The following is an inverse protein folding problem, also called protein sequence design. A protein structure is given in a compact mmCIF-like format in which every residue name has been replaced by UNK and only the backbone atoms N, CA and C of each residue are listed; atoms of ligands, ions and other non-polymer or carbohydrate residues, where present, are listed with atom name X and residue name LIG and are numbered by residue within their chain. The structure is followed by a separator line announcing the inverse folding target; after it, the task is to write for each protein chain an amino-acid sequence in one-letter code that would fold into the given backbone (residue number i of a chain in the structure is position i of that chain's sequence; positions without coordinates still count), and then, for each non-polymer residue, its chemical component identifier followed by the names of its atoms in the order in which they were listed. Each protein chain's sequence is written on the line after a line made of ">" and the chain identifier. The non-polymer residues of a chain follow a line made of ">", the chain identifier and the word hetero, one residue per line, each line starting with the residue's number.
data_IF_268942017720
#
_entry.id   IF_268942017720
#
_cell.length_a   1.000
_cell.length_b   1.000
_cell.length_c   1.000
_cell.angle_alpha   90.00
_cell.angle_beta   90.00
_cell.angle_gamma   90.00
#
_symmetry.space_group_name_H-M   'P 1'
#
loop_
_entity.id
_entity.type
_entity.pdbx_description
1 polymer ?
#
# COMPACT_ATOMS: atom_id res chain seq x y z
N UNK A 1 -5.31 20.25 1.07
CA UNK A 1 -4.37 19.79 -0.53
C UNK A 1 -2.78 21.11 -0.51
N UNK A 2 -2.62 22.06 0.02
CA UNK A 2 -1.31 22.43 0.05
C UNK A 2 -0.47 22.16 0.29
N UNK A 3 -0.84 21.20 1.40
CA UNK A 3 0.03 20.36 2.52
C UNK A 3 0.90 19.44 1.38
N UNK A 4 0.19 18.74 0.74
CA UNK A 4 0.87 17.55 -0.05
C UNK A 4 2.08 18.75 -0.86
N UNK A 5 2.03 19.19 -1.86
CA UNK A 5 2.94 20.18 -2.58
C UNK A 5 4.41 20.35 -1.56
N UNK A 6 4.15 20.93 -1.04
CA UNK A 6 4.95 21.30 0.03
C UNK A 6 6.12 20.45 0.38
N UNK A 7 7.85 20.88 0.04
CA UNK A 7 8.96 20.63 0.15
C UNK A 7 9.45 20.21 1.57
N UNK A 8 8.83 21.16 2.38
CA UNK A 8 9.10 21.11 3.98
C UNK A 8 8.04 20.47 4.93
N UNK A 9 7.07 19.68 3.99
CA UNK A 9 5.90 18.68 4.53
C UNK A 9 6.42 17.30 5.21
N UNK A 10 6.32 17.28 6.30
CA UNK A 10 6.78 15.90 6.78
C UNK A 10 5.86 14.66 6.68
N UNK A 11 4.79 15.17 5.58
CA UNK A 11 4.11 13.98 5.43
C UNK A 11 4.30 12.87 4.40
N UNK A 12 4.67 11.91 4.25
CA UNK A 12 4.98 11.06 2.73
C UNK A 12 3.94 10.85 2.45
N UNK A 13 2.27 10.68 3.19
CA UNK A 13 1.01 10.27 2.52
C UNK A 13 -0.22 11.45 3.41
N UNK A 14 -1.11 11.65 2.00
CA UNK A 14 -2.34 12.06 2.66
C UNK A 14 -3.78 11.23 2.12
N UNK A 15 -4.20 11.25 2.85
CA UNK A 15 -5.82 10.74 2.83
C UNK A 15 -6.89 12.24 2.94
N UNK A 16 -6.93 12.92 1.33
CA UNK A 16 -8.34 13.75 1.30
C UNK A 16 -9.26 13.54 1.24
N UNK A 17 -10.33 13.73 1.94
CA UNK A 17 -11.75 13.36 1.71
C UNK A 17 -13.03 14.78 1.06
N UNK A 18 -13.29 14.59 0.42
CA UNK A 18 -14.35 16.05 -0.02
C UNK A 18 -13.72 17.00 0.21
N UNK A 19 -12.74 17.18 -0.85
CA UNK A 19 -12.08 18.42 -0.64
C UNK A 19 -12.76 19.76 -1.41
N UNK A 20 -12.74 20.62 -0.67
CA UNK A 20 -13.09 22.46 -0.85
C UNK A 20 -12.31 22.72 -2.12
N UNK A 21 -12.69 23.58 -2.62
CA UNK A 21 -11.63 24.08 -4.03
C UNK A 21 -10.30 23.11 -4.44
N UNK A 22 -10.70 21.82 -4.34
CA UNK A 22 -9.70 21.21 -5.24
C UNK A 22 -9.24 21.49 -6.60
N UNK A 23 -10.67 21.86 -7.23
CA UNK A 23 -10.90 22.57 -8.57
C UNK A 23 -9.58 23.09 -8.97
N UNK A 24 -9.39 24.25 -8.61
CA UNK A 24 -8.79 25.54 -8.87
C UNK A 24 -6.94 24.88 -8.65
N UNK A 25 -6.95 24.04 -7.51
CA UNK A 25 -6.23 24.25 -7.08
C UNK A 25 -5.53 22.79 -7.98
N UNK A 26 -5.99 22.01 -8.39
CA UNK A 26 -5.57 20.75 -9.53
C UNK A 26 -5.11 21.33 -10.68
N UNK A 27 -6.00 22.50 -11.03
CA UNK A 27 -5.68 22.82 -12.59
C UNK A 27 -3.69 23.77 -12.61
N UNK A 28 -3.81 24.24 -11.71
CA UNK A 28 -2.97 24.97 -10.94
C UNK A 28 -1.41 23.91 -11.02
N UNK A 29 -1.79 22.74 -10.47
CA UNK A 29 -0.58 21.87 -9.98
C UNK A 29 -0.52 20.35 -10.53
N UNK A 30 -1.61 20.36 -11.81
CA UNK A 30 -1.89 18.95 -12.18
C UNK A 30 -0.56 18.54 -12.44
N UNK A 31 0.79 19.28 -13.47
CA UNK A 31 1.64 18.51 -13.46
C UNK A 31 2.40 18.01 -12.29
N UNK A 32 2.36 19.13 -11.10
CA UNK A 32 3.01 18.01 -9.92
C UNK A 32 2.22 16.86 -9.12
N UNK A 33 1.13 16.91 -9.72
CA UNK A 33 0.09 15.63 -8.65
C UNK A 33 0.30 14.69 -9.68
N UNK A 34 0.39 14.88 -11.07
CA UNK A 34 -0.02 13.54 -11.65
C UNK A 34 1.65 12.91 -11.91
N UNK A 35 2.72 13.42 -12.08
CA UNK A 35 4.14 12.84 -12.07
C UNK A 35 4.17 12.45 -11.07
N UNK A 36 5.07 11.13 -10.88
CA UNK A 36 5.90 10.16 -10.13
C UNK A 36 6.15 11.30 -9.08
N UNK A 37 6.11 10.86 -7.84
CA UNK A 37 6.33 11.59 -6.46
C UNK A 37 6.62 10.02 -5.37
N UNK A 38 7.39 10.87 -4.71
CA UNK A 38 8.08 9.72 -3.16
C UNK A 38 6.63 10.13 -2.35
N UNK A 39 5.85 10.74 -2.02
CA UNK A 39 4.88 11.01 -1.64
C UNK A 39 3.35 10.70 -1.83
N UNK A 40 2.58 10.27 -1.00
CA UNK A 40 1.36 9.48 -1.86
C UNK A 40 0.22 10.33 -1.32
N UNK A 41 -0.78 10.55 -2.52
CA UNK A 41 -2.18 10.63 -1.94
C UNK A 41 -3.05 10.39 -2.50
N UNK A 42 -4.32 9.92 -1.78
CA UNK A 42 -5.29 9.68 -2.29
C UNK A 42 -6.91 10.50 -2.17
N UNK A 43 -7.78 10.38 -2.51
CA UNK A 43 -8.53 11.21 -2.64
C UNK A 43 -10.12 10.68 -2.89
N UNK A 44 -10.64 10.75 -1.91
CA UNK A 44 -11.90 10.06 -1.47
C UNK A 44 -13.03 11.17 -2.37
N UNK A 45 -13.82 11.06 -2.91
CA UNK A 45 -15.66 11.58 -2.73
C UNK A 45 -16.79 10.62 -2.93
N UNK A 46 -17.72 11.71 -2.24
CA UNK A 46 -19.14 10.90 -2.22
C UNK A 46 -19.63 11.65 -3.56
N UNK A 47 -20.33 10.23 -4.43
CA UNK A 47 -21.43 10.65 -5.46
C UNK A 47 -22.81 11.33 -4.71
N UNK A 48 -23.17 11.29 -3.81
CA UNK A 48 -23.81 12.51 -2.93
C UNK A 48 -23.93 13.38 -3.08
N UNK A 49 -22.60 13.92 -2.93
CA UNK A 49 -21.91 14.86 -2.47
C UNK A 49 -22.11 16.00 -3.32
N UNK A 50 -22.78 16.77 -3.99
CA UNK A 50 -23.25 17.13 -5.30
C UNK A 50 -22.17 18.68 -5.29
N UNK A 51 -21.59 19.29 -4.21
CA UNK A 51 -21.27 20.65 -4.68
C UNK A 51 -18.86 19.70 -4.52
N UNK A 52 -19.15 18.28 -4.19
CA UNK A 52 -17.55 17.64 -4.30
C UNK A 52 -17.33 17.14 -5.37
N UNK A 53 -18.50 16.63 -6.18
CA UNK A 53 -18.59 15.52 -6.86
C UNK A 53 -17.91 15.77 -8.28
N UNK A 54 -17.80 16.88 -8.94
CA UNK A 54 -17.75 17.76 -10.40
C UNK A 54 -16.33 17.27 -10.98
N UNK A 55 -15.37 17.32 -9.55
CA UNK A 55 -14.09 17.06 -9.93
C UNK A 55 -13.73 15.99 -9.64
N UNK A 56 -14.06 15.15 -8.96
CA UNK A 56 -14.04 13.54 -8.21
C UNK A 56 -13.87 13.16 -9.98
N UNK A 57 -15.37 13.23 -10.63
CA UNK A 57 -15.74 12.37 -11.37
C UNK A 57 -14.60 13.01 -12.85
N UNK A 58 -14.24 14.33 -12.97
CA UNK A 58 -13.06 14.49 -13.95
C UNK A 58 -11.98 13.57 -13.71
N UNK A 59 -11.64 13.73 -12.95
CA UNK A 59 -9.93 12.98 -12.08
C UNK A 59 -10.45 11.67 -12.47
N UNK A 60 -12.05 10.84 -12.21
CA UNK A 60 -11.76 9.26 -12.22
C UNK A 60 -11.16 9.12 -13.66
N UNK A 61 -12.39 9.82 -14.78
CA UNK A 61 -11.46 10.02 -15.79
C UNK A 61 -10.03 10.32 -16.51
N UNK A 62 -9.43 10.64 -15.50
CA UNK A 62 -8.58 10.87 -16.31
C UNK A 62 -7.44 9.75 -15.96
N UNK A 63 -6.40 9.24 -17.32
CA UNK A 63 -5.99 8.52 -17.13
C UNK A 63 -4.10 8.77 -15.99
N UNK A 64 -4.16 8.48 -14.94
CA UNK A 64 -3.39 8.40 -14.15
C UNK A 64 -2.04 7.44 -14.29
N UNK A 65 -0.98 7.61 -14.02
CA UNK A 65 0.26 7.53 -14.40
C UNK A 65 1.21 6.95 -13.29
N UNK A 66 0.67 7.98 -12.04
CA UNK A 66 1.38 8.16 -10.89
C UNK A 66 1.27 6.97 -10.19
N UNK A 67 1.75 6.44 -9.47
CA UNK A 67 1.39 5.12 -8.59
C UNK A 67 1.18 5.70 -6.92
N UNK A 68 1.83 6.81 -6.96
CA UNK A 68 1.38 7.31 -5.61
C UNK A 68 0.20 8.11 -5.75
N UNK A 69 -0.67 8.27 -6.54
CA UNK A 69 -1.71 8.79 -6.44
C UNK A 69 -2.76 7.99 -6.72
N UNK A 70 -3.70 8.43 -5.99
CA UNK A 70 -5.65 7.27 -6.56
C UNK A 70 -6.71 8.30 -6.04
N UNK A 71 -7.45 7.90 -7.01
CA UNK A 71 -9.09 9.01 -7.00
C UNK A 71 -9.91 8.09 -6.79
N UNK A 72 -10.70 7.70 -5.68
CA UNK A 72 -11.81 6.79 -5.73
C UNK A 72 -13.14 7.49 -5.19
N UNK A 73 -13.87 7.42 -6.18
CA UNK A 73 -15.68 7.48 -5.95
C UNK A 73 -16.33 6.93 -4.96
N UNK A 74 -17.09 7.03 -4.37
CA UNK A 74 -17.92 5.97 -3.11
C UNK A 74 -19.52 6.51 -3.27
N UNK A 75 -20.36 5.83 -3.12
CA UNK A 75 -21.67 5.89 -3.37
C UNK A 75 -22.29 6.07 -1.71
N UNK A 76 -21.59 7.68 -1.62
CA UNK A 76 -22.08 8.16 -0.02
C UNK A 76 -21.71 9.80 0.23
N UNK A 77 -22.61 10.72 0.69
CA UNK A 77 -22.64 11.87 1.40
C UNK A 77 -21.76 12.55 1.91
N UNK A 78 -21.65 13.39 2.02
CA UNK A 78 -20.37 14.18 3.18
C UNK A 78 -19.58 12.87 4.52
N UNK A 79 -20.93 13.04 5.34
CA UNK A 79 -20.82 12.70 6.54
C UNK A 79 -20.85 11.14 6.09
N UNK A 80 -21.26 10.07 5.56
CA UNK A 80 -21.10 9.40 5.26
C UNK A 80 -19.38 8.67 4.50
N UNK A 81 -18.86 9.25 3.66
CA UNK A 81 -17.54 9.10 3.31
C UNK A 81 -16.80 8.99 3.65
N UNK A 82 -16.47 9.19 5.74
CA UNK A 82 -14.85 8.79 6.04
C UNK A 82 -15.12 7.86 6.46
N UNK A 83 -16.12 7.12 6.40
CA UNK A 83 -16.78 5.52 6.93
C UNK A 83 -16.50 4.74 5.80
N UNK A 84 -16.97 5.22 4.47
CA UNK A 84 -17.06 4.32 3.25
C UNK A 84 -15.14 4.11 2.62
N UNK A 85 -14.81 4.98 2.86
CA UNK A 85 -13.51 5.80 2.29
C UNK A 85 -12.02 5.12 3.47
N UNK A 86 -12.14 5.83 4.17
CA UNK A 86 -11.17 5.70 5.19
C UNK A 86 -10.13 4.71 5.29
N UNK A 87 -11.00 3.11 5.13
CA UNK A 87 -10.10 2.05 4.81
C UNK A 87 -9.26 1.53 3.62
N UNK A 88 -9.79 2.14 2.45
CA UNK A 88 -9.17 1.94 0.94
C UNK A 88 -8.20 2.87 0.92
N UNK A 89 -7.90 4.22 1.66
CA UNK A 89 -7.07 5.02 1.82
C UNK A 89 -6.24 4.52 2.55
N UNK A 90 -6.03 4.14 3.74
CA UNK A 90 -5.04 3.39 4.70
C UNK A 90 -4.38 2.18 3.71
N UNK A 91 -5.27 1.12 3.36
CA UNK A 91 -4.61 0.37 2.36
C UNK A 91 -3.84 0.86 1.79
N UNK A 92 -4.27 1.86 0.95
CA UNK A 92 -3.33 2.80 -0.53
C UNK A 92 -1.88 3.18 0.13
N UNK A 93 -2.05 3.93 1.19
CA UNK A 93 -0.80 4.70 1.64
C UNK A 93 0.34 3.13 1.99
N UNK A 94 -0.31 2.13 2.80
CA UNK A 94 0.78 1.59 3.37
C UNK A 94 0.50 0.04 2.66
N UNK A 95 0.30 -0.36 1.30
CA UNK A 95 0.70 -0.91 0.32
C UNK A 95 1.06 -1.62 0.61
N UNK A 96 2.59 -1.43 0.53
CA UNK A 96 3.89 -2.02 0.37
C UNK A 96 4.38 -2.40 2.27
N UNK A 97 3.49 -2.68 2.95
CA UNK A 97 3.37 -2.44 4.49
C UNK A 97 2.65 -3.39 4.87
N UNK A 98 2.81 -4.60 5.51
CA UNK A 98 1.49 -5.58 5.88
C UNK A 98 0.84 -5.76 4.72
N UNK A 99 0.30 -5.35 3.70
CA UNK A 99 -0.48 -5.92 2.78
C UNK A 99 -0.03 -7.03 2.06
N UNK A 100 -0.47 -8.57 2.61
CA UNK A 100 0.06 -9.50 2.40
C UNK A 100 -0.17 -9.86 0.60
N UNK A 101 -1.33 -9.80 0.19
CA UNK A 101 -1.52 -9.77 -1.37
C UNK A 101 -0.49 -9.35 -1.85
N UNK A 102 -0.20 -8.11 -2.20
CA UNK A 102 0.69 -7.50 -2.76
C UNK A 102 2.06 -8.38 -2.21
N UNK A 103 2.87 -8.41 -1.29
CA UNK A 103 3.81 -8.75 -0.49
C UNK A 103 4.33 -10.37 -1.51
N UNK A 104 3.35 -10.89 -1.80
CA UNK A 104 2.83 -12.55 -2.47
C UNK A 104 2.75 -12.34 -4.07
N UNK A 105 2.71 -11.07 -4.68
CA UNK A 105 2.38 -10.78 -5.78
C UNK A 105 4.17 -10.32 -6.14
N UNK A 106 4.93 -9.98 -5.16
CA UNK A 106 5.62 -9.03 -5.40
C UNK A 106 7.36 -10.09 -5.33
N UNK A 107 6.78 -10.51 -4.25
CA UNK A 107 7.98 -11.78 -3.75
C UNK A 107 7.54 -13.15 -3.82
N UNK A 108 6.72 -14.04 -4.02
CA UNK A 108 5.90 -15.07 -4.25
C UNK A 108 6.79 -15.37 -5.59
N UNK A 109 7.93 -15.72 -6.15
CA UNK A 109 8.36 -16.39 -7.32
C UNK A 109 9.26 -17.64 -7.17
N UNK A 110 9.19 -18.40 -7.97
CA UNK A 110 9.95 -19.43 -7.88
C UNK A 110 11.19 -19.60 -7.49
N UNK A 111 12.22 -18.79 -8.10
CA UNK A 111 13.50 -18.47 -7.38
C UNK A 111 13.78 -17.69 -5.70
N UNK A 112 12.02 -17.41 -5.15
CA UNK A 112 12.28 -16.96 -3.86
C UNK A 112 13.65 -17.25 -3.05
N UNK A 113 14.52 -16.20 -2.69
CA UNK A 113 15.26 -16.19 -1.32
C UNK A 113 14.93 -15.64 -0.27
N UNK A 114 14.91 -15.90 0.55
CA UNK A 114 14.53 -15.81 2.36
C UNK A 114 15.57 -14.38 2.60
N UNK A 115 16.86 -14.64 2.99
CA UNK A 115 17.66 -13.61 2.76
C UNK A 115 17.57 -12.20 2.21
N UNK A 116 17.05 -12.36 0.69
CA UNK A 116 17.35 -11.51 -0.08
C UNK A 116 15.85 -10.57 -0.14
N UNK A 117 14.99 -11.39 0.26
CA UNK A 117 13.77 -10.79 0.60
C UNK A 117 13.52 -10.17 2.02
N UNK A 118 14.09 -10.47 3.14
CA UNK A 118 14.33 -9.95 4.56
C UNK A 118 14.56 -8.43 4.23
N UNK A 119 16.43 -8.74 3.93
CA UNK A 119 16.48 -7.53 3.42
C UNK A 119 15.87 -6.04 2.69
N UNK A 120 15.77 -6.95 1.73
CA UNK A 120 15.26 -5.88 0.43
C UNK A 120 13.97 -5.46 0.99
N UNK A 121 12.77 -6.33 2.00
CA UNK A 121 11.70 -5.73 2.68
C UNK A 121 12.09 -5.08 3.71
N UNK A 122 12.62 -5.34 4.85
CA UNK A 122 13.35 -4.20 5.64
C UNK A 122 13.58 -3.40 5.31
N UNK A 123 14.54 -2.99 4.76
CA UNK A 123 14.94 -1.55 3.92
C UNK A 123 14.08 -1.06 3.08
N UNK A 124 12.69 -1.48 2.32
CA UNK A 124 11.90 -0.44 2.11
C UNK A 124 11.47 -0.27 2.82
N UNK A 125 10.56 -0.52 4.15
CA UNK A 125 9.76 -0.50 5.05
C UNK A 125 10.63 0.56 6.00
N UNK A 126 11.63 0.55 5.93
CA UNK A 126 12.72 1.04 7.04
C UNK A 126 12.49 2.70 6.25
N UNK A 127 13.09 2.67 4.57
CA UNK A 127 13.39 3.98 4.16
C UNK A 127 12.04 4.38 3.59
N UNK A 128 11.08 3.96 3.41
CA UNK A 128 9.64 4.12 3.25
C UNK A 128 8.55 5.30 4.69
N UNK A 129 8.97 4.02 5.61
CA UNK A 129 8.13 4.87 6.94
C UNK A 129 9.11 4.78 8.49
N UNK A 130 10.51 5.01 8.07
CA UNK A 130 10.75 5.10 9.17
C UNK A 130 10.73 3.39 10.55
N UNK A 131 10.34 2.49 9.92
CA UNK A 131 9.53 1.73 11.09
C UNK A 131 10.73 0.48 10.91
N UNK A 132 11.35 0.01 11.79
CA UNK A 132 12.07 -1.67 12.05
C UNK A 132 11.21 -2.59 11.93
N UNK A 133 11.26 -3.52 10.98
CA UNK A 133 9.87 -4.61 10.86
C UNK A 133 11.15 -5.89 11.42
N UNK A 134 10.02 -6.77 12.04
CA UNK A 134 10.72 -7.89 11.86
C UNK A 134 9.32 -8.90 11.04
N UNK A 135 9.99 -9.46 10.39
CA UNK A 135 9.41 -10.56 9.34
C UNK A 135 8.49 -11.81 9.28
N UNK A 136 8.44 -11.75 10.56
CA UNK A 136 7.89 -13.30 11.28
C UNK A 136 6.52 -13.59 10.64
N UNK A 137 5.24 -12.54 10.20
CA UNK A 137 4.32 -12.83 10.14
C UNK A 137 4.30 -12.89 8.67
N UNK A 138 5.31 -11.81 7.51
CA UNK A 138 5.32 -12.15 6.20
C UNK A 138 5.59 -13.26 5.90
N UNK A 139 6.62 -14.16 6.68
CA UNK A 139 7.24 -15.27 6.20
C UNK A 139 5.98 -16.56 6.53
N UNK A 140 5.12 -16.67 7.14
CA UNK A 140 4.04 -17.16 7.64
C UNK A 140 3.16 -17.15 6.43
N UNK A 141 2.88 -15.94 6.22
CA UNK A 141 2.24 -15.91 4.99
C UNK A 141 2.36 -15.95 3.86
N UNK A 142 3.87 -15.83 3.35
CA UNK A 142 4.50 -16.47 2.30
C UNK A 142 4.25 -18.09 2.35
N UNK A 143 4.51 -18.95 3.63
CA UNK A 143 4.34 -20.58 3.46
C UNK A 143 3.67 -21.24 3.34
N UNK A 144 1.83 -20.45 3.84
CA UNK A 144 0.36 -20.80 3.67
C UNK A 144 0.47 -20.66 2.40
N UNK A 145 0.77 -19.48 1.64
CA UNK A 145 0.59 -19.69 0.41
C UNK A 145 1.11 -20.04 -1.16
N UNK A 146 2.55 -20.61 -0.50
CA UNK A 146 3.20 -21.63 -1.21
C UNK A 146 2.40 -23.17 -0.78
N UNK A 147 2.16 -23.52 0.19
CA UNK A 147 0.69 -24.53 0.62
C UNK A 147 -0.21 -24.24 -0.27
N UNK A 148 -0.81 -23.09 -0.41
CA UNK A 148 -2.31 -23.30 -1.18
C UNK A 148 -2.15 -23.35 -2.79
N UNK A 149 -1.01 -23.20 -3.16
CA UNK A 149 -0.37 -23.04 -4.27
C UNK A 149 0.38 -24.38 -5.00
N UNK A 150 -0.11 -25.07 -3.59
CA UNK A 150 0.97 -26.69 -3.85
C UNK A 150 2.27 -26.72 -4.59
N UNK A 151 2.95 -25.79 -4.13
CA UNK A 151 4.37 -25.72 -4.26
C UNK A 151 5.38 -25.75 -3.56
N UNK A 152 5.38 -27.15 -2.96
CA UNK A 152 6.77 -27.70 -2.07
C UNK A 152 7.71 -27.53 -2.19
N UNK A 153 8.23 -27.21 -3.77
CA UNK A 153 9.32 -26.31 -3.53
C UNK A 153 9.80 -24.94 -3.73
N UNK A 154 9.23 -24.18 -3.53
CA UNK A 154 8.63 -22.90 -2.82
C UNK A 154 8.69 -23.20 -1.01
N UNK A 155 7.90 -23.55 -0.55
CA UNK A 155 7.74 -23.96 0.60
C UNK A 155 9.10 -24.87 1.38
N UNK A 156 9.34 -25.69 1.38
CA UNK A 156 10.82 -26.35 1.81
C UNK A 156 11.87 -25.15 1.44
N UNK A 157 11.92 -24.50 0.37
CA UNK A 157 13.05 -23.43 0.56
C UNK A 157 12.82 -23.02 1.48
N UNK A 158 11.75 -22.21 1.68
CA UNK A 158 11.53 -20.80 2.94
C UNK A 158 11.70 -21.59 4.00
N UNK A 159 11.42 -22.57 4.69
CA UNK A 159 11.59 -23.93 5.48
C UNK A 159 13.30 -23.86 6.19
N UNK A 160 14.00 -24.54 4.85
CA UNK A 160 15.19 -24.30 5.23
C UNK A 160 16.46 -23.10 5.32
N UNK A 161 15.77 -22.24 4.51
CA UNK A 161 16.45 -21.05 4.96
C UNK A 161 15.91 -20.34 6.61
N UNK A 162 14.66 -20.69 7.28
CA UNK A 162 14.50 -20.29 8.37
C UNK A 162 15.16 -21.15 8.95
N UNK A 163 15.13 -22.20 9.20
CA UNK A 163 15.91 -23.78 10.01
C UNK A 163 17.44 -22.86 10.53
N UNK A 164 18.04 -22.33 9.10
CA UNK A 164 19.42 -21.45 9.38
C UNK A 164 19.55 -20.40 9.90
N UNK A 165 18.86 -19.42 10.37
CA UNK A 165 18.47 -18.31 10.50
C UNK A 165 18.73 -18.51 12.44
N UNK A 166 18.41 -19.34 13.21
CA UNK A 166 18.28 -19.65 14.66
C UNK A 166 17.32 -18.78 15.17
N UNK A 167 16.46 -18.65 14.89
CA UNK A 167 15.37 -17.61 16.42
C UNK A 167 13.73 -17.67 15.77
N UNK A 168 13.42 -18.49 14.86
CA UNK A 168 11.84 -18.55 14.94
C UNK A 168 11.68 -20.31 14.69
N UNK A 169 12.26 -21.02 14.46
CA UNK A 169 12.11 -22.46 14.73
C UNK A 169 10.77 -23.33 15.28
N UNK A 170 10.89 -22.84 16.29
CA UNK A 170 9.65 -23.90 17.14
C UNK A 170 8.15 -23.69 16.75
N UNK A 171 8.03 -21.72 16.10
CA UNK A 171 6.89 -21.67 16.28
C UNK A 171 6.28 -21.85 15.09
N UNK A 172 7.42 -21.97 13.70
CA UNK A 172 6.85 -22.45 12.45
C UNK A 172 6.51 -23.53 12.19
N UNK A 173 7.21 -24.45 12.57
CA UNK A 173 6.96 -25.81 12.53
C UNK A 173 5.87 -26.13 13.27
N UNK A 174 5.58 -26.08 14.06
CA UNK A 174 4.16 -26.58 14.99
C UNK A 174 2.94 -25.76 13.70
N UNK A 175 3.10 -24.89 13.05
CA UNK A 175 2.08 -24.34 12.01
C UNK A 175 2.13 -24.61 11.08
N UNK A 176 2.65 -25.41 10.15
CA UNK A 176 3.45 -26.09 9.17
C UNK A 176 3.06 -27.51 8.92
N UNK A 177 2.83 -28.55 10.27
CA UNK A 177 2.65 -29.64 10.82
C UNK A 177 0.68 -29.77 10.37
#
# INVERSE_FOLDING_TARGET
>A
TNLFLREDNIFDGIIALSVNDFESYFKDNRSKILNPSSKSLFLGFGSKDDEFNILGRFLVGEKNSNPNFMVKEYNADHMQLPFSSINDGIKFLFSDYKYYDSLIEKYYTDDFNYNNFEKKYSENIQQKYGIDVKIEYEIYYLLNKARDKNNPYVFNKILDEIDNSNSYQLQIRFYAS
#
